data_IF_830044425119
#
_entry.id   IF_830044425119
#
_cell.length_a   1.000
_cell.length_b   1.000
_cell.length_c   1.000
_cell.angle_alpha   90.00
_cell.angle_beta   90.00
_cell.angle_gamma   90.00
#
_symmetry.space_group_name_H-M   'P 1'
#
loop_
_entity.id
_entity.type
_entity.pdbx_description
1 polymer ?
#
# COMPACT_ATOMS: atom_id res chain seq x y z
N UNK A 1 -8.68 12.47 -1.79
CA UNK A 1 -9.14 11.30 -1.77
C UNK A 1 -11.11 11.23 -1.59
N UNK A 2 -11.50 11.37 -2.85
CA UNK A 2 -13.22 10.77 -2.91
C UNK A 2 -13.84 10.37 -1.70
N UNK A 3 -14.92 10.75 -0.89
CA UNK A 3 -15.87 10.03 0.55
C UNK A 3 -15.53 8.39 0.50
N UNK A 4 -15.96 8.25 -1.26
CA UNK A 4 -16.33 6.06 -1.78
C UNK A 4 -14.82 5.43 -1.16
N UNK A 5 -13.60 6.37 -1.22
CA UNK A 5 -12.59 5.60 -0.88
C UNK A 5 -11.99 6.08 0.08
N UNK A 6 -12.86 6.70 1.14
CA UNK A 6 -11.32 7.59 1.85
C UNK A 6 -11.26 6.37 3.45
N UNK A 7 -12.13 5.10 3.14
CA UNK A 7 -11.43 4.36 4.27
C UNK A 7 -11.06 2.76 3.42
N UNK A 8 -11.19 3.28 2.44
CA UNK A 8 -10.39 2.14 1.30
C UNK A 8 -9.38 1.91 1.53
N UNK A 9 -8.08 0.15 2.37
CA UNK A 9 -7.04 -0.24 2.09
C UNK A 9 -6.63 -1.12 1.32
N UNK A 10 -5.49 -0.88 0.70
CA UNK A 10 -4.78 -1.88 -0.11
C UNK A 10 -3.37 -2.55 0.56
N UNK A 11 -3.06 -3.47 -0.13
CA UNK A 11 -1.77 -3.83 0.88
C UNK A 11 -0.94 -3.90 -0.21
N UNK A 12 0.13 -3.00 -0.03
CA UNK A 12 1.18 -2.77 -1.13
C UNK A 12 2.58 -3.48 -0.62
N UNK A 13 3.28 -3.81 -1.99
CA UNK A 13 5.00 -3.86 -1.39
C UNK A 13 5.69 -2.67 -2.38
N UNK A 14 6.57 -2.28 -1.61
CA UNK A 14 7.58 -1.72 -2.14
C UNK A 14 8.59 -1.97 -3.01
N UNK A 15 9.06 -1.46 -3.87
CA UNK A 15 9.96 -2.22 -4.64
C UNK A 15 11.39 -1.52 -4.01
N UNK A 16 11.59 -0.72 -3.47
CA UNK A 16 12.33 0.52 -3.08
C UNK A 16 12.96 0.02 -1.68
N UNK A 17 12.48 -0.60 -0.80
CA UNK A 17 12.79 -1.27 0.75
C UNK A 17 12.03 -2.62 0.96
N UNK A 18 11.52 -3.47 -0.06
CA UNK A 18 10.95 -4.69 0.14
C UNK A 18 9.77 -4.50 1.38
N UNK A 19 9.27 -3.58 1.64
CA UNK A 19 8.41 -3.50 3.00
C UNK A 19 7.21 -3.29 2.24
N UNK A 20 6.17 -5.14 3.35
CA UNK A 20 5.00 -5.11 2.41
C UNK A 20 4.42 -4.04 3.66
N UNK A 21 3.22 -3.09 3.40
CA UNK A 21 2.25 -2.16 4.01
C UNK A 21 0.97 -2.15 3.80
N UNK A 22 -0.22 -2.09 4.66
CA UNK A 22 -1.17 -1.99 4.58
C UNK A 22 -1.49 -0.65 4.54
N UNK A 23 -2.12 0.33 3.42
CA UNK A 23 -1.89 1.61 3.44
C UNK A 23 -3.67 2.31 2.56
N UNK A 24 -3.73 3.39 3.01
CA UNK A 24 -4.69 4.01 2.56
C UNK A 24 -4.96 3.98 0.89
N UNK A 25 -6.09 3.73 0.17
CA UNK A 25 -5.74 3.82 -1.38
C UNK A 25 -6.05 5.19 -1.20
N UNK A 26 -4.73 5.67 -2.69
CA UNK A 26 -4.70 7.13 -2.89
C UNK A 26 -4.79 6.69 -4.52
N UNK A 27 -5.47 7.57 -5.25
CA UNK A 27 -5.46 7.20 -6.56
C UNK A 27 -4.48 7.58 -7.60
N UNK A 28 -3.60 8.41 -6.98
CA UNK A 28 -2.19 9.19 -7.59
C UNK A 28 -1.39 8.13 -7.57
N UNK A 29 -1.40 7.23 -6.40
CA UNK A 29 -0.13 6.25 -6.00
C UNK A 29 0.01 5.87 -4.56
N UNK A 30 0.52 4.94 -4.79
CA UNK A 30 0.52 4.74 -2.71
C UNK A 30 1.83 4.60 -2.64
N UNK A 31 1.71 5.07 -1.61
CA UNK A 31 3.25 5.74 -1.09
C UNK A 31 3.28 4.93 0.60
N UNK A 32 4.58 4.44 0.46
CA UNK A 32 5.68 3.73 1.09
C UNK A 32 5.18 4.45 2.78
N UNK A 33 4.85 3.82 3.62
CA UNK A 33 5.10 4.48 5.01
C UNK A 33 6.53 4.25 5.74
N UNK A 34 7.42 3.20 5.06
CA UNK A 34 8.89 3.10 5.41
C UNK A 34 9.76 3.95 4.77
N UNK A 35 9.86 4.09 3.56
CA UNK A 35 10.78 4.66 3.05
C UNK A 35 9.97 5.83 2.17
N UNK A 36 9.06 6.07 2.19
CA UNK A 36 8.00 7.24 1.40
C UNK A 36 7.91 7.60 -0.26
N UNK A 37 8.63 6.16 -0.38
CA UNK A 37 8.76 5.83 -1.92
C UNK A 37 7.36 5.80 -2.64
N UNK A 38 7.20 5.91 -3.94
CA UNK A 38 5.75 5.66 -4.62
C UNK A 38 6.23 4.52 -5.41
N UNK A 39 7.14 3.82 -5.93
CA UNK A 39 7.44 2.61 -6.20
C UNK A 39 6.97 1.43 -5.41
N UNK A 40 6.11 0.81 -5.64
CA UNK A 40 4.93 0.28 -4.70
C UNK A 40 4.14 -0.74 -5.90
N UNK A 41 4.05 -1.88 -5.72
CA UNK A 41 2.32 -2.22 -6.11
C UNK A 41 1.30 -3.02 -5.32
N UNK A 42 0.62 -3.23 -6.12
CA UNK A 42 -1.28 -3.65 -5.12
C UNK A 42 -0.61 -4.51 -5.24
N UNK A 43 -0.87 -5.41 -3.73
CA UNK A 43 -1.26 -6.80 -3.76
C UNK A 43 -2.81 -7.11 -3.79
N UNK A 44 -3.13 -8.38 -4.38
CA UNK A 44 -4.59 -8.34 -4.91
C UNK A 44 -5.02 -9.36 -3.54
N UNK A 45 -4.35 -9.99 -2.37
CA UNK A 45 -4.09 -10.68 -1.21
C UNK A 45 -3.72 -9.79 -0.19
N UNK A 46 -4.53 -9.84 1.22
CA UNK A 46 -3.62 -9.72 2.37
C UNK A 46 -2.30 -10.40 2.38
N UNK A 47 -0.96 -10.47 2.45
CA UNK A 47 0.14 -11.19 2.40
C UNK A 47 -0.52 -12.39 3.92
N UNK A 48 -0.57 -13.81 3.85
CA UNK A 48 -0.35 -14.41 4.64
C UNK A 48 1.11 -14.13 5.21
N UNK A 49 0.53 -13.09 6.35
CA UNK A 49 2.57 -12.49 7.18
C UNK A 49 2.58 -14.18 7.82
N UNK A 50 3.33 -14.76 7.45
CA UNK A 50 4.37 -15.71 8.70
C UNK A 50 4.51 -14.80 9.63
N UNK A 51 3.53 -15.78 11.00
CA UNK A 51 3.64 -14.82 12.76
C UNK A 51 5.05 -15.17 13.09
#
# INVERSE_FOLDING_TARGET
>A
MPRQYKYKKEWILCNDCNCTTEVYFHIIGQKCSHCESYNTRILITSPLLPR
#
